data_IF_557160434592
#
_entry.id   IF_557160434592
#
_cell.length_a   1.000
_cell.length_b   1.000
_cell.length_c   1.000
_cell.angle_alpha   90.00
_cell.angle_beta   90.00
_cell.angle_gamma   90.00
#
_symmetry.space_group_name_H-M   'P 1'
#
loop_
_entity.id
_entity.type
_entity.pdbx_description
1 polymer ?
#
# COMPACT_ATOMS: atom_id res chain seq x y z
N UNK A 1 18.90 -24.98 30.17
CA UNK A 1 17.31 -24.72 29.14
C UNK A 1 16.41 -25.00 29.34
N UNK A 2 16.08 -26.26 29.07
CA UNK A 2 14.37 -26.55 29.01
C UNK A 2 13.90 -26.58 31.04
N UNK A 3 14.94 -26.76 31.87
CA UNK A 3 14.87 -26.43 33.28
C UNK A 3 14.43 -25.23 34.08
N UNK A 4 14.93 -24.02 32.78
CA UNK A 4 14.83 -22.50 32.95
C UNK A 4 13.29 -22.40 32.71
N UNK A 5 13.19 -23.00 31.13
CA UNK A 5 11.85 -22.96 30.63
C UNK A 5 10.70 -22.94 31.39
N UNK A 6 10.75 -24.09 32.26
CA UNK A 6 9.53 -24.43 33.31
C UNK A 6 9.47 -23.83 34.36
N UNK A 7 10.93 -23.33 35.22
CA UNK A 7 11.06 -22.05 36.12
C UNK A 7 10.06 -21.16 35.90
N UNK A 8 10.42 -20.17 34.45
CA UNK A 8 9.73 -19.12 34.12
C UNK A 8 8.47 -19.12 33.96
N UNK A 9 7.81 -20.21 33.33
CA UNK A 9 6.46 -20.77 33.32
C UNK A 9 5.53 -20.86 34.48
N UNK A 10 6.28 -21.76 35.77
CA UNK A 10 5.78 -21.89 36.93
C UNK A 10 5.65 -20.34 37.57
N UNK A 11 6.55 -19.38 37.37
CA UNK A 11 6.95 -18.38 37.83
C UNK A 11 5.66 -16.77 37.49
N UNK A 12 5.22 -17.01 35.60
CA UNK A 12 4.32 -16.64 35.01
C UNK A 12 3.37 -17.06 35.22
N UNK A 13 2.68 -18.41 35.75
CA UNK A 13 1.18 -19.17 36.57
C UNK A 13 1.22 -18.80 38.27
N UNK A 14 2.15 -18.58 38.32
CA UNK A 14 2.03 -17.92 39.85
C UNK A 14 1.41 -16.55 40.06
N UNK A 15 1.99 -15.39 39.36
CA UNK A 15 1.11 -14.03 38.93
C UNK A 15 0.40 -13.99 37.52
N UNK A 16 -1.08 -14.14 37.72
CA UNK A 16 -1.74 -14.84 36.40
C UNK A 16 -2.63 -13.38 36.56
N UNK A 17 -2.36 -12.49 37.59
CA UNK A 17 -2.99 -11.34 37.04
C UNK A 17 -2.30 -10.09 36.00
N UNK A 18 -0.86 -10.39 36.42
CA UNK A 18 0.30 -9.54 36.07
C UNK A 18 0.57 -9.77 34.55
N UNK A 19 1.06 -11.29 34.61
CA UNK A 19 1.01 -12.55 33.01
C UNK A 19 0.18 -12.01 31.82
N UNK A 20 -1.62 -11.68 32.56
CA UNK A 20 -2.41 -11.41 31.80
C UNK A 20 -2.43 -10.03 31.11
N UNK A 21 -2.34 -9.24 32.15
CA UNK A 21 -2.14 -7.82 31.53
C UNK A 21 -0.98 -7.52 30.42
N UNK A 22 0.15 -8.22 30.77
CA UNK A 22 1.56 -7.97 30.07
C UNK A 22 1.19 -8.27 28.79
N UNK A 23 0.25 -9.83 28.86
CA UNK A 23 -0.34 -10.48 26.95
C UNK A 23 -0.96 -9.76 26.54
N UNK A 24 -1.84 -8.73 27.02
CA UNK A 24 -2.94 -8.40 26.44
C UNK A 24 -1.78 -6.87 26.19
N UNK A 25 -1.11 -6.17 26.75
CA UNK A 25 -0.40 -5.13 26.27
C UNK A 25 0.49 -5.34 24.83
N UNK A 26 0.94 -6.56 25.20
CA UNK A 26 2.07 -7.29 24.07
C UNK A 26 1.16 -7.13 23.04
N UNK A 27 0.03 -7.72 22.64
CA UNK A 27 -0.61 -8.45 21.99
C UNK A 27 -1.31 -7.06 21.51
N UNK A 28 -1.78 -6.30 22.12
CA UNK A 28 -2.01 -4.69 21.53
C UNK A 28 -1.21 -4.05 20.90
N UNK A 29 -0.17 -4.10 21.63
CA UNK A 29 1.19 -3.11 20.72
C UNK A 29 1.66 -3.80 19.03
N UNK A 30 1.90 -5.31 19.14
CA UNK A 30 1.63 -6.11 17.96
C UNK A 30 0.22 -6.02 16.86
N UNK A 31 -0.45 -5.73 17.50
CA UNK A 31 -1.74 -5.57 16.52
C UNK A 31 -2.05 -4.15 16.14
N UNK A 32 -1.57 -3.10 16.75
CA UNK A 32 -1.72 -1.36 16.57
C UNK A 32 -0.53 -1.72 15.11
N UNK A 33 0.82 -1.97 15.49
CA UNK A 33 1.75 -1.81 14.21
C UNK A 33 1.11 -2.68 12.72
N UNK A 34 0.84 -3.90 13.68
CA UNK A 34 0.27 -4.70 12.11
C UNK A 34 -0.76 -3.94 11.61
N UNK A 35 -1.98 -3.43 12.25
CA UNK A 35 -3.25 -2.61 11.68
C UNK A 35 -2.66 -1.47 10.79
N UNK A 36 -1.58 -0.86 11.40
CA UNK A 36 -1.06 0.80 10.34
C UNK A 36 -0.56 -0.25 9.46
N UNK A 37 0.34 -1.00 9.52
CA UNK A 37 1.37 -1.13 8.15
C UNK A 37 0.24 -1.98 7.38
N UNK A 38 -0.60 -3.12 7.89
CA UNK A 38 -1.86 -3.37 7.13
C UNK A 38 -2.75 -2.53 5.96
N UNK A 39 -3.00 -1.18 6.58
CA UNK A 39 -3.86 -0.24 6.44
C UNK A 39 -3.26 0.96 5.13
N UNK A 40 -1.84 1.02 5.78
CA UNK A 40 -0.79 1.71 4.91
C UNK A 40 -0.71 1.15 3.33
N UNK A 41 -0.12 -0.52 4.00
CA UNK A 41 -0.27 -1.41 2.38
C UNK A 41 -1.65 -1.35 2.05
N UNK A 42 -2.95 -1.40 2.48
CA UNK A 42 -4.09 -1.11 1.38
C UNK A 42 -4.22 0.17 1.09
N UNK A 43 -3.98 1.28 1.47
CA UNK A 43 -4.38 2.57 1.02
C UNK A 43 -3.18 3.28 0.29
N UNK A 44 -2.11 2.99 0.36
CA UNK A 44 -0.47 3.42 -0.09
C UNK A 44 -0.07 2.76 -1.34
N UNK A 45 -0.25 1.49 -1.11
CA UNK A 45 0.33 0.45 -1.81
C UNK A 45 -0.75 -0.61 -2.96
N UNK A 46 -1.70 0.07 -2.32
CA UNK A 46 -3.15 -0.62 -3.08
C UNK A 46 -3.02 -0.38 -4.53
N UNK A 47 -2.50 -1.13 -5.61
CA UNK A 47 -2.16 -0.84 -7.02
C UNK A 47 -3.88 0.02 -7.33
N UNK A 48 -3.81 0.77 -8.23
CA UNK A 48 -4.86 0.96 -9.00
C UNK A 48 -5.01 -0.51 -9.56
N UNK A 49 -6.72 -0.63 -9.79
CA UNK A 49 -7.70 -1.90 -9.79
C UNK A 49 -6.99 -2.20 -11.27
N UNK A 50 -5.72 -2.22 -12.11
CA UNK A 50 -5.22 -2.94 -13.00
C UNK A 50 -4.25 -3.94 -12.65
N UNK A 51 -4.60 -4.76 -13.89
CA UNK A 51 -3.80 -6.43 -13.53
C UNK A 51 -2.51 -6.14 -13.29
N UNK A 52 -1.98 -5.26 -14.16
CA UNK A 52 -0.32 -4.88 -14.03
C UNK A 52 0.42 -3.22 -13.91
N UNK A 53 -0.11 -2.94 -12.57
CA UNK A 53 0.30 -1.83 -12.08
C UNK A 53 1.90 -1.09 -12.21
N UNK A 54 2.98 -2.60 -12.64
CA UNK A 54 4.11 -1.73 -12.80
C UNK A 54 4.36 -1.37 -14.43
N UNK A 55 3.50 -1.65 -15.36
CA UNK A 55 2.63 -1.15 -17.09
C UNK A 55 2.13 0.06 -16.74
N UNK A 56 1.67 0.83 -15.90
CA UNK A 56 1.33 2.05 -15.50
C UNK A 56 2.26 2.85 -16.31
N UNK A 57 1.97 3.73 -17.40
CA UNK A 57 2.38 4.96 -17.81
C UNK A 57 1.77 6.28 -17.68
N UNK A 58 1.87 7.29 -17.91
CA UNK A 58 1.23 8.91 -17.62
C UNK A 58 1.51 9.38 -19.46
N UNK A 59 0.54 9.51 -19.63
CA UNK A 59 0.48 10.36 -21.16
C UNK A 59 0.73 11.76 -20.79
N UNK A 60 1.90 12.52 -21.19
CA UNK A 60 1.73 13.99 -20.82
C UNK A 60 1.85 14.46 -22.34
N UNK A 61 1.51 16.28 -22.94
CA UNK A 61 2.23 17.09 -23.64
C UNK A 61 2.95 17.45 -23.20
N UNK A 62 3.58 17.98 -24.63
CA UNK A 62 4.91 18.49 -23.74
C UNK A 62 4.38 19.69 -25.43
N UNK A 63 5.06 21.26 -24.95
CA UNK A 63 5.17 21.97 -25.88
C UNK A 63 6.31 22.77 -25.72
N UNK A 64 7.18 21.90 -26.27
CA UNK A 64 8.16 22.34 -26.60
C UNK A 64 9.18 23.96 -26.54
N UNK A 65 7.93 24.35 -27.50
CA UNK A 65 8.38 25.97 -27.81
C UNK A 65 7.55 26.95 -27.13
N UNK A 66 7.35 26.74 -26.02
CA UNK A 66 6.58 27.23 -24.81
C UNK A 66 7.51 26.91 -23.57
N UNK A 67 8.42 25.62 -23.32
CA UNK A 67 9.13 25.51 -22.34
C UNK A 67 8.31 24.91 -21.11
N UNK A 68 6.94 24.28 -21.88
CA UNK A 68 6.02 23.73 -20.85
C UNK A 68 6.31 21.88 -21.17
N UNK A 69 6.64 21.53 -20.19
CA UNK A 69 6.58 19.82 -19.96
C UNK A 69 5.65 19.44 -19.07
N UNK A 70 5.26 18.32 -20.01
CA UNK A 70 4.11 17.31 -18.39
C UNK A 70 2.87 18.31 -18.74
N UNK A 71 2.39 18.58 -19.54
CA UNK A 71 1.01 19.40 -19.70
C UNK A 71 0.08 18.03 -20.01
N UNK A 72 -1.22 17.64 -18.44
CA UNK A 72 -2.60 17.85 -19.08
C UNK A 72 -3.20 17.25 -20.47
N UNK A 73 -3.02 16.09 -20.92
CA UNK A 73 -3.69 15.31 -21.99
C UNK A 73 -5.28 16.27 -22.23
N UNK A 74 -5.91 17.18 -22.88
CA UNK A 74 -7.33 17.61 -23.26
C UNK A 74 -8.06 16.21 -23.66
N UNK A 75 -9.35 16.57 -23.26
CA UNK A 75 -10.60 15.61 -23.10
C UNK A 75 -10.28 14.87 -24.86
N UNK A 76 -10.58 16.38 -25.69
CA UNK A 76 -11.02 15.65 -27.24
C UNK A 76 -9.39 14.95 -27.56
N UNK A 77 -8.21 15.17 -27.14
CA UNK A 77 -6.59 14.10 -27.84
C UNK A 77 -6.78 13.21 -26.92
N UNK A 78 -7.39 12.58 -25.79
CA UNK A 78 -8.05 11.64 -25.02
C UNK A 78 -9.06 10.68 -25.92
N UNK A 79 -9.85 11.14 -26.84
CA UNK A 79 -10.80 10.60 -27.19
C UNK A 79 -9.98 10.19 -28.86
N UNK A 80 -9.24 10.89 -29.15
CA UNK A 80 -8.11 10.40 -30.50
C UNK A 80 -7.02 9.60 -29.88
N UNK A 81 -6.43 9.83 -28.73
CA UNK A 81 -5.36 8.51 -28.60
C UNK A 81 -6.31 7.53 -27.72
N UNK A 82 -7.75 7.20 -27.78
CA UNK A 82 -8.15 6.01 -27.41
C UNK A 82 -8.60 5.38 -28.98
N UNK A 83 -8.93 5.87 -29.96
CA UNK A 83 -8.73 5.58 -30.95
C UNK A 83 -7.59 4.83 -31.91
N UNK A 84 -6.87 5.57 -31.84
CA UNK A 84 -5.31 5.54 -32.87
C UNK A 84 -4.05 4.92 -31.76
N UNK A 85 -4.47 5.04 -30.64
CA UNK A 85 -3.21 4.40 -30.22
C UNK A 85 -3.53 2.67 -29.87
N UNK A 86 -2.63 2.18 -30.68
CA UNK A 86 -2.68 0.32 -30.49
C UNK A 86 -1.91 0.25 -29.68
N UNK A 87 -0.73 0.53 -29.15
CA UNK A 87 0.57 0.00 -28.28
C UNK A 87 0.03 -0.03 -26.96
N UNK A 88 -1.07 0.49 -26.56
CA UNK A 88 -1.66 0.48 -24.87
C UNK A 88 -2.48 -0.55 -24.98
N UNK A 89 -2.78 -1.02 -24.16
CA UNK A 89 -3.48 -2.40 -23.70
C UNK A 89 -5.00 -1.44 -23.36
N UNK A 90 -4.79 -0.50 -22.54
CA UNK A 90 -6.10 0.38 -22.39
C UNK A 90 -5.31 1.96 -21.75
N UNK A 91 -7.02 2.89 -22.13
CA UNK A 91 -6.22 4.11 -21.87
C UNK A 91 -7.57 4.92 -21.48
N UNK A 92 -7.01 5.59 -19.73
CA UNK A 92 -8.04 5.96 -18.83
C UNK A 92 -7.60 7.36 -18.74
N UNK A 93 -8.77 8.26 -18.38
CA UNK A 93 -8.20 9.64 -17.77
C UNK A 93 -9.07 9.68 -16.29
N UNK A 94 -8.01 10.23 -15.76
CA UNK A 94 -8.37 10.78 -14.51
C UNK A 94 -8.58 12.23 -13.88
N UNK A 95 -9.18 12.13 -12.75
CA UNK A 95 -9.54 13.57 -12.64
C UNK A 95 -8.69 13.79 -11.17
#
# INVERSE_FOLDING_TARGET
>A
MLSEIKVALRGLAKSPGFTAIAIVTIALAIGANTAVLSLVNALLIRPLPYKNPQQLVLIWEQFANQGLERIPVSAPEYLDYEKELRSYENIAAFD
#
